data_IF_261754839156
#
_entry.id   IF_261754839156
#
_cell.length_a   1.000
_cell.length_b   1.000
_cell.length_c   1.000
_cell.angle_alpha   90.00
_cell.angle_beta   90.00
_cell.angle_gamma   90.00
#
_symmetry.space_group_name_H-M   'P 1'
#
loop_
_entity.id
_entity.type
_entity.pdbx_description
1 polymer ?
#
# COMPACT_ATOMS: atom_id res chain seq x y z
N UNK A 1 -14.60 16.48 -6.37
CA UNK A 1 -13.74 17.46 -7.66
C UNK A 1 -14.01 16.33 -8.55
N UNK A 2 -14.22 17.58 -9.72
CA UNK A 2 -14.41 17.74 -11.19
C UNK A 2 -13.47 17.04 -11.17
N UNK A 3 -13.69 15.97 -12.36
CA UNK A 3 -12.43 15.33 -13.23
C UNK A 3 -11.63 16.41 -13.87
N UNK A 4 -10.18 15.91 -14.07
CA UNK A 4 -9.43 17.15 -14.89
C UNK A 4 -9.25 16.98 -16.14
N UNK A 5 -10.94 17.36 -17.01
CA UNK A 5 -11.09 17.48 -18.15
C UNK A 5 -10.70 18.53 -18.88
N UNK A 6 -9.48 18.21 -19.65
CA UNK A 6 -8.23 19.27 -19.88
C UNK A 6 -6.95 19.55 -19.13
N UNK A 7 -6.27 18.96 -18.73
CA UNK A 7 -5.16 19.58 -17.94
C UNK A 7 -3.96 18.79 -18.27
N UNK A 8 -2.72 18.68 -18.36
CA UNK A 8 -1.75 18.25 -19.11
C UNK A 8 -0.82 17.14 -17.82
N UNK A 9 -0.99 16.07 -18.57
CA UNK A 9 -0.43 14.67 -17.30
C UNK A 9 0.50 15.22 -16.82
N UNK A 10 1.78 15.99 -17.49
CA UNK A 10 3.15 16.51 -16.68
C UNK A 10 3.19 18.02 -16.05
N UNK A 11 2.27 18.95 -16.33
CA UNK A 11 2.46 19.89 -15.79
C UNK A 11 1.23 20.63 -15.58
N UNK A 12 -0.07 19.84 -15.57
CA UNK A 12 -1.30 20.38 -15.35
C UNK A 12 -1.67 21.57 -15.54
N UNK A 13 -1.46 22.22 -16.57
CA UNK A 13 -1.83 23.30 -17.49
C UNK A 13 -2.89 22.67 -18.31
N UNK A 14 -3.78 23.87 -19.01
CA UNK A 14 -4.67 22.95 -20.41
C UNK A 14 -3.94 22.24 -21.32
N UNK A 15 -4.47 21.68 -21.55
CA UNK A 15 -3.63 20.34 -22.97
C UNK A 15 -4.84 20.03 -24.08
N UNK A 16 -4.30 19.85 -25.05
CA UNK A 16 -5.07 19.25 -26.12
C UNK A 16 -4.74 17.20 -26.25
N UNK A 17 -5.64 16.72 -26.09
CA UNK A 17 -5.73 15.15 -26.08
C UNK A 17 -4.85 14.56 -27.16
N UNK A 18 -4.35 13.70 -26.63
CA UNK A 18 -3.57 12.73 -27.45
C UNK A 18 -4.27 12.14 -28.56
N UNK A 19 -3.68 12.08 -29.93
CA UNK A 19 -4.41 11.76 -30.99
C UNK A 19 -4.49 10.32 -31.43
N UNK A 20 -3.86 9.72 -30.39
CA UNK A 20 -4.16 8.01 -30.81
C UNK A 20 -5.03 7.14 -29.61
N UNK A 21 -5.24 7.99 -28.19
CA UNK A 21 -6.31 7.19 -27.37
C UNK A 21 -7.13 8.36 -26.55
N UNK A 22 -6.89 9.72 -27.27
CA UNK A 22 -8.28 10.30 -26.70
C UNK A 22 -8.85 10.77 -25.23
N UNK A 23 -7.62 10.28 -24.42
CA UNK A 23 -7.89 10.19 -23.09
C UNK A 23 -7.00 11.10 -22.27
N UNK A 24 -5.36 11.45 -22.33
CA UNK A 24 -4.87 11.82 -21.89
C UNK A 24 -4.55 13.28 -22.05
N UNK A 25 -4.30 14.48 -21.57
CA UNK A 25 -3.96 15.26 -22.33
C UNK A 25 -2.39 15.91 -22.26
N UNK A 26 -1.96 16.80 -23.05
CA UNK A 26 -0.92 17.69 -23.06
C UNK A 26 -0.93 19.06 -23.57
N UNK A 27 -0.33 19.72 -22.64
CA UNK A 27 0.01 21.56 -23.06
C UNK A 27 0.60 21.48 -24.66
N UNK A 28 1.65 20.66 -25.02
CA UNK A 28 2.22 20.70 -25.83
C UNK A 28 3.24 19.56 -25.95
N UNK A 29 4.04 19.77 -27.41
CA UNK A 29 4.73 18.06 -28.00
C UNK A 29 5.80 17.94 -26.70
N UNK A 30 6.29 19.17 -26.21
CA UNK A 30 7.23 18.63 -24.91
C UNK A 30 6.73 17.67 -23.99
N UNK A 31 5.82 18.00 -23.70
CA UNK A 31 4.91 16.95 -22.37
C UNK A 31 4.57 15.67 -22.81
N UNK A 32 4.22 15.74 -24.21
CA UNK A 32 3.65 13.91 -25.21
C UNK A 32 5.15 14.13 -24.91
N UNK A 33 6.26 13.98 -25.57
CA UNK A 33 7.50 13.78 -25.73
C UNK A 33 8.12 13.03 -24.17
N UNK A 34 7.71 13.73 -23.57
CA UNK A 34 8.83 13.73 -22.12
C UNK A 34 7.94 12.17 -21.66
N UNK A 35 6.26 12.26 -21.53
CA UNK A 35 5.55 11.35 -21.16
C UNK A 35 5.64 9.98 -21.97
N UNK A 36 6.00 10.31 -23.29
CA UNK A 36 5.88 9.24 -24.49
C UNK A 36 6.51 7.70 -24.19
N UNK A 37 7.64 7.73 -23.42
CA UNK A 37 8.58 6.18 -22.76
C UNK A 37 7.27 5.65 -22.10
N UNK A 38 6.65 5.60 -21.46
CA UNK A 38 5.51 5.07 -20.39
C UNK A 38 4.57 4.94 -21.14
N UNK A 39 3.65 6.63 -21.58
CA UNK A 39 2.45 6.41 -22.18
C UNK A 39 1.61 5.11 -22.95
N UNK A 40 3.06 5.39 -23.74
CA UNK A 40 2.47 4.76 -25.63
C UNK A 40 2.51 2.89 -25.07
N UNK A 41 2.99 2.99 -23.49
CA UNK A 41 2.76 1.54 -22.80
C UNK A 41 1.47 0.78 -23.01
N UNK A 42 0.70 1.72 -22.68
CA UNK A 42 -1.08 1.51 -22.69
C UNK A 42 -1.44 2.59 -23.38
N UNK A 43 -1.03 3.29 -24.41
CA UNK A 43 -2.34 4.15 -25.05
C UNK A 43 -2.72 3.33 -26.47
N UNK A 44 -2.17 2.20 -26.78
CA UNK A 44 -2.92 1.72 -27.87
C UNK A 44 -3.50 0.68 -27.81
N UNK A 45 -3.92 0.18 -26.51
CA UNK A 45 -4.77 -0.54 -25.64
C UNK A 45 -5.20 0.08 -25.34
N UNK A 46 -5.54 1.19 -24.82
CA UNK A 46 -6.86 2.05 -24.09
C UNK A 46 -8.27 1.75 -24.96
N UNK A 47 -8.16 2.06 -26.18
CA UNK A 47 -9.23 1.76 -27.22
C UNK A 47 -10.08 0.61 -27.04
N UNK A 48 -9.53 -0.41 -26.88
CA UNK A 48 -10.49 -2.18 -26.67
C UNK A 48 -10.47 -1.96 -25.15
N UNK A 49 -10.18 -0.79 -24.35
CA UNK A 49 -10.76 -0.93 -22.79
C UNK A 49 -11.60 0.15 -22.58
N UNK A 50 -11.71 0.85 -22.95
CA UNK A 50 -12.53 2.60 -23.37
C UNK A 50 -13.83 2.58 -22.51
N UNK A 51 -14.52 1.04 -22.97
CA UNK A 51 -15.95 1.21 -22.51
C UNK A 51 -16.02 0.10 -21.69
N UNK A 52 -17.08 -0.39 -20.66
CA UNK A 52 -16.61 -1.88 -19.79
C UNK A 52 -17.64 -2.44 -20.49
N UNK A 53 -17.19 -3.82 -20.53
CA UNK A 53 -17.56 -5.24 -20.86
C UNK A 53 -19.39 -5.52 -20.37
N UNK A 54 -19.26 -4.92 -19.30
CA UNK A 54 -21.00 -5.01 -18.56
C UNK A 54 -21.43 -4.03 -17.18
N UNK A 55 -22.00 -4.00 -16.48
CA UNK A 55 -22.34 -3.11 -15.48
C UNK A 55 -21.34 -4.02 -14.12
N UNK A 56 -21.12 -2.92 -13.29
CA UNK A 56 -20.47 -3.42 -12.10
C UNK A 56 -19.33 -3.78 -12.42
N UNK A 57 -18.30 -3.41 -13.73
CA UNK A 57 -17.00 -3.60 -14.28
C UNK A 57 -15.83 -2.46 -13.71
N UNK A 58 -14.48 -2.49 -13.51
CA UNK A 58 -14.00 -1.70 -13.35
C UNK A 58 -12.41 -1.88 -13.94
N UNK A 59 -11.93 -0.48 -14.71
CA UNK A 59 -10.45 -1.11 -15.06
C UNK A 59 -9.53 -0.70 -14.57
N UNK A 60 -8.92 -1.60 -14.36
CA UNK A 60 -7.79 -1.62 -13.81
C UNK A 60 -6.50 -1.83 -14.81
N UNK A 61 -5.07 -1.42 -14.13
CA UNK A 61 -3.97 -1.91 -14.92
C UNK A 61 -3.07 -3.00 -14.28
N UNK A 62 -2.72 -3.73 -15.50
CA UNK A 62 -1.88 -4.98 -14.91
C UNK A 62 -0.78 -4.73 -14.95
N UNK A 63 0.24 -5.47 -14.03
CA UNK A 63 1.65 -5.48 -14.66
C UNK A 63 1.78 -7.17 -14.40
N UNK A 64 1.80 -7.62 -15.35
CA UNK A 64 1.96 -9.26 -15.71
C UNK A 64 3.72 -9.58 -15.17
N UNK A 65 3.76 -10.72 -14.91
CA UNK A 65 5.30 -10.92 -13.78
C UNK A 65 6.21 -11.45 -14.96
N UNK A 66 5.67 -12.56 -15.78
CA UNK A 66 6.17 -12.71 -17.00
C UNK A 66 6.83 -11.96 -18.56
N UNK A 67 5.96 -10.84 -18.49
CA UNK A 67 6.30 -10.21 -19.59
C UNK A 67 6.29 -8.70 -19.31
N UNK A 68 7.00 -8.01 -20.00
CA UNK A 68 6.91 -6.46 -19.92
C UNK A 68 5.53 -5.56 -20.64
N UNK A 69 4.92 -6.41 -21.40
CA UNK A 69 3.40 -5.69 -21.59
C UNK A 69 2.45 -5.19 -20.30
N UNK A 70 2.25 -4.24 -20.41
CA UNK A 70 1.41 -3.38 -19.52
C UNK A 70 0.04 -3.55 -20.25
N UNK A 71 -1.29 -3.53 -19.43
CA UNK A 71 -2.59 -3.78 -20.17
C UNK A 71 -3.47 -3.50 -19.12
N UNK A 72 -4.94 -2.64 -19.96
CA UNK A 72 -5.92 -2.74 -18.99
C UNK A 72 -6.83 -3.66 -19.15
N UNK A 73 -7.39 -4.17 -17.87
CA UNK A 73 -8.31 -5.07 -17.74
C UNK A 73 -9.75 -4.98 -17.31
N UNK A 74 -10.36 -5.05 -17.41
CA UNK A 74 -12.05 -5.24 -16.33
C UNK A 74 -12.11 -6.37 -15.78
N UNK A 75 -12.50 -6.04 -14.70
CA UNK A 75 -12.48 -6.75 -13.37
C UNK A 75 -13.79 -6.64 -12.83
N UNK A 76 -14.45 -7.33 -12.38
CA UNK A 76 -15.77 -7.29 -11.68
C UNK A 76 -15.53 -6.63 -10.59
N UNK A 77 -16.39 -5.82 -10.02
CA UNK A 77 -16.03 -4.91 -8.39
C UNK A 77 -17.05 -6.20 -7.41
N UNK A 78 -16.36 -6.51 -6.38
CA UNK A 78 -16.76 -6.62 -5.36
C UNK A 78 -17.39 -5.95 -4.05
N UNK A 79 -18.30 -6.23 -3.96
CA UNK A 79 -19.74 -5.67 -3.53
C UNK A 79 -19.18 -5.23 -2.00
N UNK A 80 -19.06 -4.20 -0.81
CA UNK A 80 -18.42 -3.98 0.27
C UNK A 80 -18.41 -2.23 0.51
N UNK A 81 -17.99 -2.08 1.69
CA UNK A 81 -17.79 -0.82 1.99
C UNK A 81 -17.16 0.18 1.36
N UNK A 82 -15.82 -1.10 1.24
CA UNK A 82 -14.75 -0.68 0.08
C UNK A 82 -14.87 -1.33 -1.13
N UNK A 83 -15.13 -0.98 -2.61
CA UNK A 83 -15.56 -1.54 -3.62
C UNK A 83 -14.01 -1.68 -3.60
N UNK A 84 -13.26 -2.73 -4.85
CA UNK A 84 -11.94 -3.47 -5.45
C UNK A 84 -12.50 -4.71 -6.36
N UNK A 85 -11.31 -4.69 -7.09
CA UNK A 85 -11.65 -5.50 -8.22
C UNK A 85 -11.73 -7.54 -7.24
N UNK A 86 -12.45 -7.84 -8.00
CA UNK A 86 -12.63 -9.23 -8.20
C UNK A 86 -10.97 -9.63 -8.76
N UNK A 87 -10.14 -9.94 -8.20
CA UNK A 87 -9.01 -10.76 -8.75
C UNK A 87 -9.22 -12.22 -9.00
N UNK A 88 -10.38 -13.13 -8.50
CA UNK A 88 -10.04 -14.84 -8.65
C UNK A 88 -9.14 -15.15 -7.98
N UNK A 89 -8.51 -15.57 -9.01
CA UNK A 89 -7.45 -16.78 -9.36
C UNK A 89 -5.95 -15.93 -9.76
N UNK A 90 -6.12 -14.61 -9.87
CA UNK A 90 -4.92 -13.33 -10.49
C UNK A 90 -3.75 -13.68 -9.91
N UNK A 91 -3.73 -14.37 -8.58
CA UNK A 91 -2.18 -13.97 -8.13
C UNK A 91 -2.08 -15.28 -7.75
N UNK A 92 -2.95 -16.41 -7.88
CA UNK A 92 -2.30 -17.40 -8.07
C UNK A 92 -3.34 -18.63 -6.88
N UNK A 93 -3.21 -19.79 -6.66
CA UNK A 93 -3.22 -20.22 -5.44
C UNK A 93 -2.01 -20.93 -4.44
N UNK A 94 -2.63 -21.39 -3.22
CA UNK A 94 -1.18 -21.73 -2.50
C UNK A 94 -0.92 -20.78 -1.78
N UNK A 95 -1.30 -20.08 -0.66
CA UNK A 95 -0.82 -19.62 0.61
C UNK A 95 -0.07 -20.80 1.78
N UNK A 96 -0.05 -20.36 2.78
CA UNK A 96 0.36 -21.26 4.02
C UNK A 96 -0.73 -21.16 4.80
N UNK A 97 -1.89 -20.94 4.05
CA UNK A 97 -3.16 -21.69 4.33
C UNK A 97 -3.95 -22.96 4.00
N UNK A 98 -2.63 -23.65 2.62
CA UNK A 98 -2.90 -24.58 1.77
C UNK A 98 -3.09 -23.96 0.87
N UNK A 99 -2.49 -25.53 -0.12
CA UNK A 99 -2.29 -25.62 -1.76
C UNK A 99 -3.88 -24.86 -2.31
N UNK A 100 -5.01 -25.21 -2.04
CA UNK A 100 -6.44 -24.77 -2.90
C UNK A 100 -6.93 -23.07 -1.91
N UNK A 101 -5.86 -22.55 -1.06
CA UNK A 101 -6.82 -21.48 -0.80
C UNK A 101 -5.83 -20.03 -1.77
N UNK A 102 -6.30 -19.06 -2.04
CA UNK A 102 -5.99 -18.41 -2.63
C UNK A 102 -4.60 -17.86 -2.15
N UNK A 103 -3.77 -17.77 -3.31
CA UNK A 103 -2.31 -16.61 -2.57
C UNK A 103 -2.95 -15.32 -1.66
N UNK A 104 -1.72 -15.09 -0.53
CA UNK A 104 -1.73 -13.88 0.71
C UNK A 104 -1.19 -12.90 -0.69
N UNK A 105 -2.23 -11.85 -0.18
CA UNK A 105 -1.96 -10.51 -1.01
C UNK A 105 -1.69 -9.67 0.03
N UNK A 106 -1.03 -8.39 -0.25
CA UNK A 106 -0.94 -7.32 0.42
C UNK A 106 -0.91 -6.04 -0.83
N UNK A 107 -1.18 -4.72 -0.19
CA UNK A 107 -1.98 -3.57 -0.66
C UNK A 107 -1.15 -2.59 -0.18
N UNK A 108 -0.98 -1.32 -1.15
CA UNK A 108 -0.50 0.30 -0.75
C UNK A 108 -1.60 0.79 -1.20
N UNK A 109 -1.77 1.87 -1.03
CA UNK A 109 -2.84 3.20 -1.76
C UNK A 109 -1.82 4.34 -1.46
N UNK A 110 -2.13 5.32 -2.19
CA UNK A 110 -1.73 6.13 -2.37
C UNK A 110 -2.92 7.57 -3.22
N UNK A 111 -2.43 8.59 -2.07
CA UNK A 111 -3.91 9.56 -2.95
C UNK A 111 -2.78 11.15 -2.95
N UNK A 112 -0.97 10.84 -3.29
CA UNK A 112 -0.43 12.33 -3.44
C UNK A 112 0.27 11.84 -4.47
N UNK A 113 0.61 12.41 -5.17
CA UNK A 113 1.65 12.05 -6.49
C UNK A 113 3.14 12.43 -5.82
N UNK A 114 3.69 11.41 -6.17
CA UNK A 114 4.73 10.86 -5.53
C UNK A 114 5.99 12.28 -5.85
N UNK A 115 5.78 12.91 -6.49
CA UNK A 115 7.04 13.56 -7.17
C UNK A 115 6.93 15.38 -6.36
N UNK A 116 5.37 15.44 -6.23
CA UNK A 116 4.98 16.47 -6.22
C UNK A 116 4.34 17.21 -4.61
N UNK A 117 3.80 15.96 -4.30
CA UNK A 117 2.95 15.87 -3.05
C UNK A 117 1.41 16.36 -3.25
N UNK A 118 1.20 16.77 -4.48
CA UNK A 118 -0.29 17.60 -4.89
C UNK A 118 -1.13 16.23 -4.32
N UNK A 119 -2.35 16.28 -4.12
CA UNK A 119 -3.16 15.54 -4.41
C UNK A 119 -4.03 15.05 -5.61
N UNK A 120 -4.27 13.39 -6.05
CA UNK A 120 -4.37 13.31 -6.83
C UNK A 120 -6.17 13.61 -7.18
N UNK A 121 -6.92 13.48 -7.88
CA UNK A 121 -8.11 13.53 -8.36
C UNK A 121 -9.40 11.97 -7.75
N UNK A 122 -8.40 10.70 -7.33
CA UNK A 122 -8.69 9.57 -7.00
C UNK A 122 -7.29 9.02 -6.50
N UNK A 123 -7.63 8.00 -5.46
CA UNK A 123 -7.02 7.42 -4.77
C UNK A 123 -6.41 6.14 -5.42
N UNK A 124 -4.75 5.70 -5.58
CA UNK A 124 -4.66 4.97 -6.44
C UNK A 124 -3.80 3.44 -5.39
N UNK A 125 -4.58 2.50 -5.63
CA UNK A 125 -4.53 1.04 -4.58
C UNK A 125 -3.74 0.22 -5.49
N UNK A 126 -2.50 0.18 -4.98
CA UNK A 126 -1.67 -1.16 -5.92
C UNK A 126 -1.40 -2.47 -4.92
N UNK A 127 -1.70 -4.01 -5.71
CA UNK A 127 -2.14 -5.31 -5.08
C UNK A 127 -1.28 -5.95 -5.39
N UNK A 128 -0.17 -6.56 -4.59
CA UNK A 128 0.88 -7.55 -5.00
C UNK A 128 0.57 -8.78 -4.09
N UNK A 129 1.07 -9.82 -4.33
CA UNK A 129 1.70 -11.18 -3.28
C UNK A 129 2.66 -10.92 -2.54
N UNK A 130 2.01 -10.94 -1.62
CA UNK A 130 2.69 -11.60 0.05
C UNK A 130 3.01 -12.25 0.81
N UNK A 131 4.20 -13.51 -0.92
CA UNK A 131 4.39 -14.38 -0.68
C UNK A 131 6.04 -14.50 -0.52
N UNK A 132 6.43 -13.11 -1.40
CA UNK A 132 7.93 -12.77 -1.65
C UNK A 132 8.70 -13.43 -1.07
N UNK A 133 9.10 -12.83 0.32
CA UNK A 133 9.87 -13.74 1.36
C UNK A 133 9.85 -14.87 1.89
N UNK A 134 9.08 -15.77 1.67
CA UNK A 134 9.01 -16.97 1.66
C UNK A 134 9.13 -18.16 0.76
N UNK A 135 8.78 -17.29 -0.41
CA UNK A 135 8.49 -18.62 -1.85
C UNK A 135 9.73 -18.07 -2.49
N UNK A 136 11.32 -17.36 -2.61
CA UNK A 136 12.10 -16.50 -3.35
C UNK A 136 11.29 -15.89 -4.42
N UNK A 137 10.49 -15.26 -4.60
CA UNK A 137 10.13 -14.73 -5.56
C UNK A 137 10.60 -13.62 -6.41
N UNK A 138 10.37 -13.43 -7.61
CA UNK A 138 11.49 -12.60 -8.17
C UNK A 138 10.15 -11.19 -8.48
N UNK A 139 11.11 -9.78 -8.70
CA UNK A 139 10.35 -8.84 -8.80
C UNK A 139 9.97 -9.02 -10.44
N UNK A 140 8.69 -8.29 -9.78
CA UNK A 140 7.54 -8.14 -12.19
C UNK A 140 8.40 -7.59 -12.66
N UNK A 141 8.69 -8.49 -14.45
CA UNK A 141 9.52 -8.15 -15.15
C UNK A 141 8.30 -6.88 -15.76
N UNK A 142 7.25 -6.83 -15.73
CA UNK A 142 6.92 -5.46 -16.11
C UNK A 142 7.26 -3.94 -14.87
N UNK A 143 7.30 -4.18 -13.73
CA UNK A 143 7.44 -3.55 -13.42
C UNK A 143 8.75 -2.84 -13.10
N UNK A 144 10.10 -3.64 -13.16
CA UNK A 144 11.30 -3.79 -13.60
C UNK A 144 11.58 -2.62 -14.68
N UNK A 145 11.06 -2.95 -15.83
CA UNK A 145 11.11 -2.61 -17.24
C UNK A 145 10.34 -0.68 -17.10
N UNK A 146 8.87 -0.90 -16.58
CA UNK A 146 8.40 0.28 -16.56
C UNK A 146 9.64 1.30 -15.35
N UNK A 147 9.96 0.91 -14.38
CA UNK A 147 10.78 2.38 -13.68
C UNK A 147 12.69 2.25 -14.21
N UNK A 148 12.78 1.28 -15.44
CA UNK A 148 13.99 1.59 -16.25
C UNK A 148 14.87 1.06 -14.53
N UNK A 149 14.84 0.23 -13.62
CA UNK A 149 15.33 -0.30 -12.71
C UNK A 149 15.03 -0.86 -11.26
N UNK A 150 16.04 -0.89 -9.90
CA UNK A 150 15.36 -0.93 -9.02
C UNK A 150 13.90 -0.20 -8.14
N UNK A 151 13.28 -0.56 -7.71
CA UNK A 151 11.90 -0.03 -7.36
C UNK A 151 12.34 -0.20 -5.84
N UNK A 152 11.78 0.97 -5.45
CA UNK A 152 11.90 1.23 -3.80
C UNK A 152 11.24 -0.35 -3.03
N UNK A 153 10.40 -1.00 -3.23
CA UNK A 153 9.83 -1.96 -2.86
C UNK A 153 10.11 -3.38 -3.64
N UNK A 154 10.22 -4.51 -3.17
CA UNK A 154 10.50 -5.70 -4.02
C UNK A 154 8.70 -5.83 -4.36
N UNK A 155 8.39 -5.38 -5.24
CA UNK A 155 6.92 -5.90 -6.01
C UNK A 155 6.85 -7.38 -6.22
N UNK A 156 7.20 -8.53 -6.06
CA UNK A 156 7.55 -9.76 -6.45
C UNK A 156 6.23 -10.21 -7.12
N UNK A 157 5.85 -10.92 -8.53
CA UNK A 157 5.34 -11.27 -8.95
C UNK A 157 3.72 -10.41 -9.86
N UNK A 158 2.71 -11.11 -10.26
CA UNK A 158 1.81 -9.72 -10.92
C UNK A 158 1.27 -8.97 -9.91
N UNK A 159 1.55 -7.41 -10.45
CA UNK A 159 0.97 -7.11 -9.69
C UNK A 159 -0.40 -6.08 -10.08
N UNK A 160 -1.12 -5.22 -9.70
CA UNK A 160 -2.56 -5.04 -10.33
C UNK A 160 -2.84 -3.30 -9.29
N UNK A 161 -2.96 -2.45 -10.25
CA UNK A 161 -3.21 -1.33 -9.89
C UNK A 161 -4.65 -0.73 -10.10
N UNK A 162 -5.64 -0.80 -8.84
CA UNK A 162 -6.79 0.38 -9.42
C UNK A 162 -7.29 1.48 -8.68
N UNK A 163 -8.56 1.79 -8.69
CA UNK A 163 -8.53 3.22 -8.30
C UNK A 163 -9.40 3.17 -7.33
N UNK A 164 -9.55 4.30 -6.61
CA UNK A 164 -11.03 4.28 -5.61
C UNK A 164 -11.45 5.97 -5.70
N UNK A 165 -12.34 6.41 -5.33
CA UNK A 165 -12.77 7.51 -5.09
C UNK A 165 -13.09 7.72 -3.35
N UNK A 166 -12.13 8.76 -3.28
CA UNK A 166 -12.06 9.16 -1.09
C UNK A 166 -13.29 9.69 -0.99
N UNK A 167 -14.18 9.08 -0.11
CA UNK A 167 -15.05 8.98 0.54
C UNK A 167 -15.04 9.95 1.94
N UNK A 168 -16.18 10.14 2.31
CA UNK A 168 -16.45 10.86 3.79
C UNK A 168 -16.01 9.57 4.60
N UNK A 169 -15.66 10.23 5.68
CA UNK A 169 -15.77 8.97 7.21
C UNK A 169 -17.25 8.48 7.06
N UNK A 170 -17.48 7.11 7.01
CA UNK A 170 -18.78 6.35 7.44
C UNK A 170 -19.32 6.36 5.91
N UNK A 171 -19.05 6.71 4.61
CA UNK A 171 -19.37 6.33 3.61
C UNK A 171 -18.60 5.33 2.84
N UNK A 172 -19.38 4.27 1.73
CA UNK A 172 -18.89 3.60 0.87
C UNK A 172 -17.82 4.24 0.09
N UNK A 173 -16.63 3.68 0.19
CA UNK A 173 -15.49 4.00 -0.44
C UNK A 173 -15.89 3.34 -2.27
N UNK A 174 -15.96 4.10 -3.64
CA UNK A 174 -16.32 3.43 -4.64
C UNK A 174 -15.26 3.07 -5.39
N UNK A 175 -15.27 2.61 -6.49
CA UNK A 175 -14.43 2.75 -7.18
C UNK A 175 -14.25 3.49 -8.27
N UNK A 176 -12.86 3.60 -9.06
CA UNK A 176 -13.10 4.56 -10.14
C UNK A 176 -12.18 3.63 -11.47
N UNK A 177 -12.54 3.68 -12.61
CA UNK A 177 -11.44 3.56 -13.68
C UNK A 177 -10.22 4.43 -13.54
N UNK A 178 -9.31 3.45 -13.48
CA UNK A 178 -7.97 4.35 -14.40
C UNK A 178 -7.72 4.32 -15.28
N UNK A 179 -7.33 5.16 -16.21
CA UNK A 179 -6.67 5.36 -17.61
C UNK A 179 -5.16 5.51 -18.02
N UNK A 180 -5.11 5.97 -19.36
CA UNK A 180 -3.77 6.65 -19.24
C UNK A 180 -2.55 7.22 -18.57
N UNK A 181 -3.33 8.73 -18.42
CA UNK A 181 -2.96 9.46 -17.48
C UNK A 181 -2.13 8.97 -15.72
N UNK A 182 -2.75 8.27 -15.16
CA UNK A 182 -2.17 7.04 -14.03
C UNK A 182 -1.02 6.18 -14.27
N UNK A 183 -0.91 5.71 -15.58
CA UNK A 183 0.23 5.26 -15.37
C UNK A 183 1.95 5.68 -14.41
N UNK A 184 1.80 7.15 -15.22
CA UNK A 184 3.32 8.02 -14.55
C UNK A 184 3.22 7.96 -13.32
N UNK A 185 2.17 8.42 -12.75
CA UNK A 185 2.13 8.24 -11.28
C UNK A 185 2.20 6.92 -10.39
N UNK A 186 1.38 6.05 -11.32
CA UNK A 186 1.83 4.55 -10.80
C UNK A 186 3.50 4.23 -10.97
N UNK A 187 4.51 4.67 -12.01
CA UNK A 187 5.63 4.56 -12.36
C UNK A 187 6.50 5.37 -10.91
N UNK A 188 6.06 6.23 -11.03
CA UNK A 188 6.72 7.33 -10.12
C UNK A 188 6.64 6.61 -8.60
N UNK A 189 5.79 6.08 -8.05
CA UNK A 189 5.75 5.56 -6.78
C UNK A 189 5.86 4.09 -6.97
N UNK A 190 6.50 3.34 -8.09
CA UNK A 190 7.40 2.09 -7.75
C UNK A 190 8.61 2.24 -7.83
N UNK A 191 9.57 3.92 -8.29
CA UNK A 191 9.94 4.17 -8.02
C UNK A 191 10.97 5.04 -6.89
N UNK A 192 9.74 5.96 -6.09
CA UNK A 192 10.01 6.95 -5.41
C UNK A 192 9.60 6.39 -3.93
N UNK A 193 8.33 6.02 -3.47
CA UNK A 193 7.39 5.66 -2.90
C UNK A 193 6.73 6.60 -2.71
N UNK A 194 6.19 6.78 -1.48
CA UNK A 194 5.38 7.81 -0.77
C UNK A 194 6.08 9.35 -1.28
N UNK A 195 5.08 10.68 -1.21
CA UNK A 195 5.88 11.81 -1.39
C UNK A 195 6.49 11.73 0.15
N UNK A 196 7.61 12.42 0.29
CA UNK A 196 8.09 12.55 1.63
C UNK A 196 8.14 14.02 1.89
N UNK A 197 7.18 14.70 2.59
CA UNK A 197 6.99 16.21 3.37
C UNK A 197 8.42 16.51 3.72
N UNK A 198 8.70 17.62 3.88
CA UNK A 198 9.93 18.34 4.15
C UNK A 198 10.43 18.22 6.26
N UNK A 199 8.77 17.89 6.95
CA UNK A 199 8.74 18.25 7.96
C UNK A 199 8.36 16.93 8.42
N UNK A 200 7.73 15.25 7.78
CA UNK A 200 7.42 14.53 8.02
C UNK A 200 8.45 13.62 9.35
N UNK A 201 9.85 13.77 9.47
CA UNK A 201 10.07 12.89 10.34
C UNK A 201 9.69 13.61 11.89
N UNK A 202 9.99 15.50 11.88
CA UNK A 202 9.16 15.69 13.51
C UNK A 202 7.22 15.23 13.42
N UNK A 203 6.83 15.07 12.29
CA UNK A 203 5.18 14.93 13.04
C UNK A 203 5.28 13.44 12.62
N UNK A 204 6.49 12.69 12.48
CA UNK A 204 6.09 11.36 12.92
C UNK A 204 6.59 10.95 14.38
N UNK A 205 7.70 11.84 14.72
CA UNK A 205 8.33 12.04 15.91
C UNK A 205 7.31 12.73 16.89
N UNK A 206 6.02 13.31 16.71
CA UNK A 206 5.10 13.82 17.47
C UNK A 206 3.79 13.01 17.51
N UNK A 207 3.69 12.38 16.86
CA UNK A 207 2.86 11.19 16.32
C UNK A 207 3.02 10.40 17.55
N UNK A 208 4.43 9.78 17.65
CA UNK A 208 4.97 8.56 18.46
C UNK A 208 5.21 8.89 19.58
N UNK A 209 5.35 10.04 19.64
CA UNK A 209 5.36 11.27 21.18
C UNK A 209 3.87 10.92 22.27
N UNK A 210 2.80 11.13 21.05
CA UNK A 210 1.82 11.48 21.76
C UNK A 210 1.20 9.94 21.83
N UNK A 211 1.11 9.07 20.92
CA UNK A 211 0.18 7.62 21.02
C UNK A 211 1.32 6.48 21.36
N UNK A 212 2.19 6.56 22.12
CA UNK A 212 2.82 5.93 22.78
C UNK A 212 3.26 4.45 21.83
N UNK A 213 3.36 4.55 20.94
CA UNK A 213 3.71 3.47 19.28
C UNK A 213 5.09 3.08 19.62
N UNK A 214 5.34 1.80 19.72
CA UNK A 214 6.65 1.84 19.03
C UNK A 214 6.87 1.89 17.60
N UNK A 215 7.51 2.29 17.34
CA UNK A 215 7.69 2.24 15.71
C UNK A 215 8.51 1.15 15.72
N UNK A 216 8.44 0.48 14.18
CA UNK A 216 8.64 -1.01 13.69
C UNK A 216 9.97 -1.41 13.62
N UNK A 217 11.03 -0.08 13.23
CA UNK A 217 12.41 -0.08 13.69
C UNK A 217 12.64 0.14 15.11
N UNK A 218 11.74 0.27 16.07
CA UNK A 218 12.30 0.11 17.63
C UNK A 218 11.78 -1.32 18.22
N UNK A 219 11.09 -1.91 17.28
CA UNK A 219 10.42 -3.21 17.31
C UNK A 219 11.55 -4.39 16.86
N UNK A 220 12.28 -4.16 16.16
CA UNK A 220 13.16 -5.12 15.59
C UNK A 220 15.15 -4.53 16.37
N UNK A 221 15.09 -3.32 17.10
CA UNK A 221 16.20 -3.10 17.67
C UNK A 221 15.62 -3.82 18.94
N UNK A 222 14.13 -3.62 19.51
CA UNK A 222 14.22 -4.80 20.73
C UNK A 222 14.60 -5.79 20.72
N UNK A 223 14.07 -6.44 19.39
CA UNK A 223 14.44 -7.78 18.97
C UNK A 223 15.91 -8.35 19.45
N UNK A 224 16.45 -7.63 18.99
CA UNK A 224 18.53 -7.39 19.08
C UNK A 224 18.99 -7.33 20.30
N UNK A 225 18.21 -6.67 20.74
CA UNK A 225 18.79 -5.47 22.36
C UNK A 225 18.75 -7.13 22.92
N UNK A 226 17.52 -7.66 23.08
CA UNK A 226 17.03 -8.65 24.07
C UNK A 226 17.79 -10.13 23.51
N UNK A 227 17.78 -10.50 22.07
CA UNK A 227 19.04 -11.39 21.87
C UNK A 227 20.08 -11.10 22.61
N UNK A 228 20.81 -10.24 22.44
CA UNK A 228 22.06 -9.69 22.85
C UNK A 228 22.61 -9.89 24.21
N UNK A 229 21.32 -9.27 25.14
CA UNK A 229 20.84 -9.50 26.76
C UNK A 229 21.48 -11.16 27.08
N UNK A 230 20.31 -11.89 26.62
CA UNK A 230 20.18 -12.96 27.19
C UNK A 230 21.37 -13.87 26.41
N UNK A 231 22.56 -13.42 25.49
CA UNK A 231 23.62 -14.04 25.29
C UNK A 231 24.44 -13.58 26.07
N UNK A 232 24.48 -12.22 26.71
CA UNK A 232 25.28 -12.11 28.06
C UNK A 232 25.10 -12.33 29.12
N UNK A 233 24.10 -13.10 29.89
CA UNK A 233 23.87 -13.44 30.93
C UNK A 233 24.08 -15.49 30.84
N UNK A 234 24.16 -15.63 29.81
CA UNK A 234 24.61 -17.06 29.35
C UNK A 234 23.41 -18.12 29.10
N UNK A 235 22.16 -17.24 28.78
CA UNK A 235 21.10 -17.78 28.60
C UNK A 235 20.79 -17.85 27.04
N UNK A 236 20.48 -19.13 26.59
CA UNK A 236 19.90 -19.14 25.41
C UNK A 236 18.49 -18.93 25.49
N UNK A 237 18.17 -18.15 23.84
CA UNK A 237 17.10 -18.38 23.90
C UNK A 237 16.36 -19.25 23.85
N UNK A 238 15.03 -19.48 24.79
CA UNK A 238 14.14 -20.72 25.06
C UNK A 238 13.93 -21.31 23.99
N UNK A 239 14.71 -22.28 22.74
CA UNK A 239 14.64 -23.37 21.80
C UNK A 239 13.33 -23.65 21.75
N UNK A 240 12.19 -23.49 22.43
CA UNK A 240 11.16 -23.98 22.38
C UNK A 240 10.20 -23.12 23.41
N UNK A 241 9.97 -21.74 22.95
CA UNK A 241 8.48 -21.25 23.77
C UNK A 241 7.45 -22.51 23.38
N UNK A 242 7.67 -23.26 22.52
CA UNK A 242 6.13 -24.30 22.14
C UNK A 242 6.34 -25.11 23.70
N UNK A 243 7.19 -25.41 24.67
CA UNK A 243 7.09 -25.78 25.71
C UNK A 243 6.89 -25.48 27.31
N UNK A 244 6.31 -24.62 26.97
CA UNK A 244 6.11 -23.98 28.11
C UNK A 244 4.64 -23.63 28.02
N UNK A 245 3.74 -23.96 29.11
CA UNK A 245 2.16 -23.83 29.17
C UNK A 245 2.10 -22.16 28.71
N UNK A 246 0.57 -22.43 28.19
CA UNK A 246 0.14 -20.84 27.74
C UNK A 246 0.49 -20.00 28.50
N UNK A 247 0.30 -20.21 29.95
CA UNK A 247 0.32 -19.11 31.25
C UNK A 247 1.75 -18.58 31.60
N UNK A 248 2.73 -19.44 31.28
CA UNK A 248 4.08 -19.14 31.64
C UNK A 248 4.64 -18.52 30.62
N UNK A 249 4.13 -18.81 29.31
CA UNK A 249 4.48 -17.77 28.09
C UNK A 249 4.35 -16.68 28.60
N UNK A 250 2.94 -16.31 28.73
CA UNK A 250 2.18 -14.73 29.19
C UNK A 250 2.79 -14.24 30.13
N UNK A 251 3.21 -15.09 31.40
CA UNK A 251 4.50 -14.14 32.69
C UNK A 251 5.91 -14.02 31.93
N UNK A 252 6.12 -14.79 31.04
CA UNK A 252 7.37 -14.15 30.96
C UNK A 252 7.45 -13.22 29.99
N UNK A 253 6.65 -13.14 29.45
CA UNK A 253 6.47 -12.09 27.91
C UNK A 253 6.02 -10.67 28.71
N UNK A 254 5.29 -11.12 29.77
CA UNK A 254 4.53 -9.27 30.33
C UNK A 254 5.61 -9.19 31.44
N UNK A 255 6.10 -10.18 31.96
CA UNK A 255 7.83 -9.63 33.04
C UNK A 255 8.67 -9.07 31.94
N UNK A 256 8.85 -9.21 30.88
CA UNK A 256 9.65 -8.82 29.89
C UNK A 256 9.13 -7.47 29.40
N UNK A 257 8.20 -7.22 29.11
CA UNK A 257 7.20 -5.98 28.69
C UNK A 257 7.13 -5.32 29.72
N UNK A 258 7.26 -5.42 31.13
CA UNK A 258 7.43 -4.07 32.45
C UNK A 258 8.94 -4.00 32.54
N UNK A 259 10.18 -4.78 32.44
CA UNK A 259 11.47 -4.20 32.43
C UNK A 259 11.77 -2.94 30.99
N UNK A 260 11.20 -3.74 29.65
CA UNK A 260 11.69 -3.28 28.49
C UNK A 260 10.46 -1.68 29.07
N UNK A 261 9.35 -1.60 29.27
CA UNK A 261 8.48 -0.32 29.43
C UNK A 261 9.09 0.50 30.34
N UNK A 262 10.01 0.18 31.56
CA UNK A 262 10.68 0.89 32.61
C UNK A 262 11.88 1.56 31.39
N UNK A 263 12.73 0.96 30.92
CA UNK A 263 14.01 1.24 29.82
C UNK A 263 13.57 2.45 28.93
N UNK A 264 11.90 2.32 28.74
CA UNK A 264 11.84 3.13 27.58
C UNK A 264 11.50 4.17 28.05
N UNK A 265 10.80 4.22 29.27
CA UNK A 265 10.36 5.94 30.25
C UNK A 265 11.85 6.39 30.58
N UNK A 266 12.75 5.57 31.05
CA UNK A 266 14.20 5.87 31.02
C UNK A 266 15.08 6.74 30.09
N UNK A 267 14.23 6.31 28.65
CA UNK A 267 14.89 6.79 27.83
C UNK A 267 14.42 7.87 27.55
N UNK A 268 12.74 8.05 27.20
CA UNK A 268 12.29 9.44 26.91
C UNK A 268 11.83 10.19 27.48
N UNK A 269 12.43 10.35 29.24
CA UNK A 269 13.16 11.02 29.78
C UNK A 269 14.21 12.35 29.09
N UNK A 270 15.39 11.55 28.50
CA UNK A 270 16.48 12.21 27.78
C UNK A 270 16.50 12.93 26.41
N UNK A 271 15.18 12.70 26.10
CA UNK A 271 14.78 13.41 25.00
C UNK A 271 13.37 14.17 24.50
N UNK A 272 12.34 13.74 25.29
CA UNK A 272 11.36 14.69 25.23
C UNK A 272 11.51 16.10 24.63
N UNK A 273 11.48 16.01 23.39
CA UNK A 273 11.40 17.27 22.89
C UNK A 273 10.18 17.73 22.88
N UNK A 274 9.77 18.97 23.79
CA UNK A 274 8.47 19.57 23.76
C UNK A 274 8.00 19.92 22.56
N UNK A 275 6.64 19.14 22.44
CA UNK A 275 5.56 19.70 21.31
C UNK A 275 4.22 20.55 21.72
N UNK A 276 4.73 21.88 22.32
CA UNK A 276 4.40 22.63 23.03
C UNK A 276 3.13 23.29 22.28
N UNK A 277 3.20 23.63 20.70
CA UNK A 277 2.54 24.68 19.97
C UNK A 277 1.58 23.24 19.29
N UNK A 278 0.52 24.15 19.00
CA UNK A 278 -0.99 23.21 18.11
C UNK A 278 -0.25 22.79 16.85
N UNK A 279 -1.23 21.27 16.56
CA UNK A 279 -0.68 21.20 15.22
C UNK A 279 -0.68 21.84 13.96
N UNK A 280 -0.19 22.03 13.27
CA UNK A 280 -0.69 22.43 11.81
C UNK A 280 -1.43 22.44 10.64
N UNK A 281 -1.59 23.28 9.92
CA UNK A 281 -2.29 22.17 8.48
C UNK A 281 -1.72 21.22 8.07
N UNK A 282 -0.14 21.72 7.90
CA UNK A 282 0.29 20.52 7.04
C UNK A 282 0.70 19.23 7.31
N UNK A 283 0.45 19.24 9.02
CA UNK A 283 0.76 18.31 9.74
C UNK A 283 -0.99 17.31 10.02
N UNK A 284 -1.42 18.17 10.28
CA UNK A 284 -3.33 17.30 9.70
C UNK A 284 -3.03 16.78 8.43
N UNK A 285 -3.10 17.32 7.16
CA UNK A 285 -2.67 16.81 5.82
C UNK A 285 -2.13 15.78 6.10
N UNK A 286 -0.68 15.54 6.59
CA UNK A 286 0.09 14.78 6.44
C UNK A 286 -1.02 13.37 7.34
N UNK A 287 -1.07 13.32 8.41
CA UNK A 287 -1.65 12.57 9.35
C UNK A 287 -2.72 11.78 8.48
N UNK A 288 -3.71 12.22 7.45
CA UNK A 288 -4.75 12.19 6.86
C UNK A 288 -4.48 11.19 5.40
N UNK A 289 -3.24 12.03 5.57
CA UNK A 289 -2.80 11.17 4.16
C UNK A 289 -1.80 9.73 4.87
N UNK A 290 -1.59 9.64 5.94
CA UNK A 290 -1.06 8.64 6.37
C UNK A 290 -1.89 7.44 6.61
N UNK A 291 -3.37 7.86 7.50
CA UNK A 291 -4.24 6.96 7.49
C UNK A 291 -5.13 6.19 6.19
N UNK A 292 -5.04 7.45 5.47
CA UNK A 292 -5.75 7.26 3.64
C UNK A 292 -4.26 5.94 3.29
N UNK A 293 -3.37 6.28 3.37
CA UNK A 293 -1.97 5.34 2.55
C UNK A 293 -2.42 3.89 3.45
N UNK A 294 -2.71 3.78 4.34
CA UNK A 294 -1.81 2.53 5.71
C UNK A 294 -1.04 3.03 5.72
N UNK A 295 -0.19 3.75 5.85
CA UNK A 295 1.23 3.91 6.79
C UNK A 295 1.41 4.05 7.72
N UNK A 296 -0.08 4.66 8.46
CA UNK A 296 -0.49 4.61 9.45
C UNK A 296 -1.77 3.61 10.37
N UNK A 297 -1.90 2.91 10.81
CA UNK A 297 -3.33 2.46 11.22
C UNK A 297 -3.82 3.03 12.16
N UNK A 298 -4.58 4.08 12.04
CA UNK A 298 -5.41 4.79 13.27
C UNK A 298 -5.31 3.70 14.35
N UNK A 299 -5.72 3.66 15.70
CA UNK A 299 -6.10 2.98 17.01
C UNK A 299 -7.35 3.18 17.40
N UNK A 300 -8.57 2.86 15.93
CA UNK A 300 -9.54 3.31 15.75
C UNK A 300 -10.14 2.29 14.92
N UNK A 301 -9.45 1.49 14.02
CA UNK A 301 -10.34 -0.32 13.42
C UNK A 301 -8.74 -1.06 14.25
N UNK A 302 -9.46 -1.70 15.27
CA UNK A 302 -8.98 -3.55 15.61
C UNK A 302 -7.88 -3.84 14.81
N UNK A 303 -6.85 -4.01 14.85
CA UNK A 303 -5.69 -4.99 14.57
C UNK A 303 -6.70 -6.34 13.89
N UNK A 304 -7.52 -6.88 14.52
CA UNK A 304 -8.71 -7.51 14.16
C UNK A 304 -9.35 -7.55 13.02
N UNK A 305 -9.69 -5.95 12.47
CA UNK A 305 -9.91 -6.06 10.88
C UNK A 305 -8.64 -5.89 10.01
N UNK A 306 -7.55 -5.73 10.01
CA UNK A 306 -6.48 -6.34 8.94
C UNK A 306 -6.77 -7.76 9.35
N UNK A 307 -6.83 -8.40 9.71
CA UNK A 307 -6.82 -10.03 9.64
C UNK A 307 -8.44 -10.34 9.18
N UNK A 308 -9.13 -9.63 9.34
CA UNK A 308 -10.36 -10.20 9.02
C UNK A 308 -11.03 -9.79 7.63
N UNK A 309 -10.46 -8.32 7.16
CA UNK A 309 -10.14 -8.39 5.72
C UNK A 309 -9.56 -9.13 4.62
N UNK A 310 -8.21 -10.08 5.84
CA UNK A 310 -7.53 -11.03 4.91
C UNK A 310 -8.36 -12.35 4.81
N UNK A 311 -9.43 -12.46 5.26
CA UNK A 311 -10.36 -13.92 5.87
C UNK A 311 -11.57 -13.97 5.70
N UNK A 312 -12.25 -13.02 5.16
CA UNK A 312 -13.56 -13.15 4.07
C UNK A 312 -13.90 -14.25 3.28
N UNK A 313 -13.47 -15.61 3.00
CA UNK A 313 -14.36 -16.54 2.32
C UNK A 313 -16.32 -16.05 2.72
N UNK A 314 -16.35 -16.02 1.64
CA UNK A 314 -18.06 -15.82 1.64
C UNK A 314 -18.56 -16.74 2.49
N UNK A 315 -20.05 -16.84 2.95
CA UNK A 315 -20.86 -17.97 4.12
C UNK A 315 -21.16 -19.25 3.02
N UNK A 316 -21.34 -19.04 1.70
CA UNK A 316 -21.63 -20.03 0.85
C UNK A 316 -20.34 -21.18 0.72
N UNK A 317 -19.38 -20.99 1.30
CA UNK A 317 -18.44 -22.27 0.97
C UNK A 317 -17.78 -22.68 2.34
N UNK A 318 -18.74 -22.63 3.29
CA UNK A 318 -18.50 -23.68 4.52
C UNK A 318 -19.27 -24.96 3.80
N UNK A 319 -18.43 -26.00 4.47
CA UNK A 319 -19.09 -27.37 4.22
C UNK A 319 -20.55 -27.28 4.75
N UNK A 320 -21.36 -28.07 4.17
CA UNK A 320 -22.59 -28.74 4.99
C UNK A 320 -22.36 -29.67 5.55
N UNK A 321 -22.18 -29.56 7.16
CA UNK A 321 -21.81 -30.64 8.31
C UNK A 321 -23.79 -31.33 7.88
N UNK A 322 -23.08 -32.46 7.43
CA UNK A 322 -24.02 -34.03 7.45
C UNK A 322 -25.44 -34.04 8.50
#
# INVERSE_FOLDING_TARGET
MAPIDNQCAICSKPGKLCASCENVHYCDSVCQKTDWKVHKLLCHTFEDSREPPGPNMMRVIVFPFNTTKLEFRWLPIKPGKTQCPDFGSFFGVGSMLGANKPALVDFRSFVQDPKTGVRLHHRITVMFRDGYKNDGSITSIAVHNLTGGPCISKLARPVLAYGNIDSLENEDVKCTNLDTSDLNVIKDWFAQGFYKCKNEQLYADRLNANDNFLDATAMFEMSQDVERELLTRGLTMPTNLQNLGLKERLQAVDAFKKVWDAKIKARASKKQQSFSASMDADELAWRKEMQTSGRITSQSSDYTDHLKRQTRLPEEYRPREK
#
